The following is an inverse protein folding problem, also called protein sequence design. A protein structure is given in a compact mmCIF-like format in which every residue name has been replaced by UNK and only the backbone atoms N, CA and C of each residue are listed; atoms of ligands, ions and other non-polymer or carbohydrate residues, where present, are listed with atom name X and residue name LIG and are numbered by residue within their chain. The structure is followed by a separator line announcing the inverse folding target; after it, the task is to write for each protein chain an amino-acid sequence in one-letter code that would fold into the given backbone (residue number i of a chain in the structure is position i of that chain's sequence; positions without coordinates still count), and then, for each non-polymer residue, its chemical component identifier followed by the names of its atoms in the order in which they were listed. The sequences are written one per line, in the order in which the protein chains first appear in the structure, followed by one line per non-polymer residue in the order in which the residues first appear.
data_IF_553575247194
#
_entry.id   IF_553575247194
#
_cell.length_a   1.000
_cell.length_b   1.000
_cell.length_c   1.000
_cell.angle_alpha   90.00
_cell.angle_beta   90.00
_cell.angle_gamma   90.00
#
_symmetry.space_group_name_H-M   'P 1'
#
loop_
_entity.id
_entity.type
_entity.pdbx_description
1 polymer ?
#
# COMPACT_ATOMS: atom_id res chain seq x y z
N UNK A 1 -6.05 2.14 -18.21
CA UNK A 1 -4.99 2.06 -19.10
C UNK A 1 -6.08 1.71 -20.27
N UNK A 2 -5.78 1.89 -21.70
CA UNK A 2 -6.58 1.45 -23.07
C UNK A 2 -5.68 0.10 -23.29
N UNK A 3 -6.28 -0.78 -23.71
CA UNK A 3 -6.03 -2.02 -23.79
C UNK A 3 -5.65 -2.16 -25.59
N UNK A 4 -5.13 -3.17 -25.95
CA UNK A 4 -4.49 -3.63 -27.49
C UNK A 4 -4.68 -4.59 -28.09
N UNK A 5 -5.60 -4.62 -28.67
CA UNK A 5 -6.77 -5.96 -29.48
C UNK A 5 -5.59 -6.59 -30.42
N UNK A 6 -4.94 -6.20 -30.62
CA UNK A 6 -3.78 -7.42 -31.71
C UNK A 6 -2.75 -7.78 -30.55
N UNK A 7 -2.47 -7.32 -29.39
CA UNK A 7 -1.73 -8.26 -28.62
C UNK A 7 -2.54 -8.95 -27.73
N UNK A 8 -4.05 -8.86 -27.54
CA UNK A 8 -5.02 -9.51 -26.65
C UNK A 8 -4.72 -9.09 -25.13
N UNK A 9 -4.73 -7.51 -25.18
CA UNK A 9 -5.07 -7.21 -23.91
C UNK A 9 -6.02 -5.51 -24.06
N UNK A 10 -6.94 -6.36 -23.06
CA UNK A 10 -7.98 -5.61 -22.24
C UNK A 10 -8.03 -3.99 -22.18
N UNK A 11 -8.66 -3.13 -22.25
CA UNK A 11 -8.65 -2.03 -21.30
C UNK A 11 -8.64 -2.11 -20.02
N UNK A 12 -8.25 -1.65 -18.96
CA UNK A 12 -8.76 -1.58 -18.05
C UNK A 12 -8.80 -0.36 -16.94
N UNK A 13 -9.49 -0.26 -16.24
CA UNK A 13 -9.95 0.88 -15.71
C UNK A 13 -9.81 0.83 -14.01
N UNK A 14 -9.31 1.79 -13.37
CA UNK A 14 -9.38 1.75 -11.77
C UNK A 14 -9.09 3.19 -11.12
N UNK A 15 -10.01 3.32 -9.83
CA UNK A 15 -10.38 3.97 -8.87
C UNK A 15 -9.82 3.68 -8.08
N UNK A 16 -9.31 4.65 -6.96
CA UNK A 16 -8.74 4.73 -5.40
C UNK A 16 -9.22 5.89 -4.86
N UNK A 17 -10.21 6.17 -3.56
CA UNK A 17 -10.02 6.76 -2.81
C UNK A 17 -10.22 6.29 -1.23
N UNK A 18 -9.76 7.63 -0.41
CA UNK A 18 -9.64 7.09 0.70
C UNK A 18 -8.95 8.32 2.09
N UNK A 19 -8.91 8.31 2.82
CA UNK A 19 -8.86 9.19 3.86
C UNK A 19 -8.14 8.53 5.51
N UNK A 20 -7.51 8.98 6.01
CA UNK A 20 -6.44 8.82 7.03
C UNK A 20 -6.45 9.47 7.86
N UNK A 21 -6.63 9.89 9.02
CA UNK A 21 -6.04 10.04 10.36
C UNK A 21 -5.04 9.05 10.95
N UNK A 22 -4.09 10.30 11.74
CA UNK A 22 -3.15 9.55 12.87
C UNK A 22 -3.05 10.82 14.12
N UNK A 23 -2.12 10.59 15.17
CA UNK A 23 -1.91 11.41 16.29
C UNK A 23 0.05 10.66 16.34
N UNK A 24 0.42 11.91 16.76
CA UNK A 24 1.78 11.54 17.48
C UNK A 24 1.86 12.20 19.26
N UNK A 25 2.78 11.69 19.27
CA UNK A 25 3.07 12.19 21.04
C UNK A 25 5.13 12.37 20.94
N UNK A 26 5.22 13.37 21.75
CA UNK A 26 6.84 13.40 21.48
C UNK A 26 7.14 12.59 23.10
N UNK A 27 7.48 11.90 23.29
CA UNK A 27 7.97 10.94 24.40
C UNK A 27 9.14 11.64 25.04
N UNK A 28 9.90 11.89 24.97
CA UNK A 28 10.99 12.88 25.07
C UNK A 28 11.80 13.87 23.83
N UNK A 29 12.80 14.43 24.05
CA UNK A 29 13.08 15.47 23.17
C UNK A 29 13.29 14.73 22.10
N UNK A 30 14.12 13.22 21.86
CA UNK A 30 14.62 12.61 21.02
C UNK A 30 13.63 11.76 20.27
N UNK A 31 12.26 11.25 21.21
CA UNK A 31 11.57 10.12 20.75
C UNK A 31 9.97 10.30 20.25
N UNK A 32 9.61 10.47 18.78
CA UNK A 32 8.36 10.46 18.38
C UNK A 32 7.51 8.91 18.23
N UNK A 33 6.22 9.08 18.44
CA UNK A 33 5.34 7.59 18.85
C UNK A 33 4.42 8.22 18.44
N UNK A 34 3.60 7.48 17.34
CA UNK A 34 2.72 7.59 16.33
C UNK A 34 1.39 6.83 15.78
N UNK A 35 0.23 7.00 15.81
CA UNK A 35 -0.42 5.76 15.66
C UNK A 35 -1.18 6.58 13.93
N UNK A 36 -1.47 5.77 13.19
CA UNK A 36 -3.00 6.46 12.36
C UNK A 36 -3.63 5.20 11.74
N UNK A 37 -4.98 5.40 11.32
CA UNK A 37 -5.82 4.77 10.95
C UNK A 37 -6.25 5.32 9.73
N UNK A 38 -6.66 4.91 8.78
CA UNK A 38 -7.28 4.89 7.19
C UNK A 38 -7.67 3.47 6.70
N UNK A 39 -9.23 4.43 6.44
CA UNK A 39 -10.62 3.47 5.62
C UNK A 39 -10.25 4.12 3.96
N UNK A 40 -10.31 3.35 2.66
CA UNK A 40 -10.85 3.80 1.38
C UNK A 40 -11.60 2.40 0.75
N UNK A 41 -11.48 2.53 -0.40
CA UNK A 41 -12.19 1.79 -1.48
C UNK A 41 -10.96 1.79 -2.52
N UNK A 42 -11.25 0.48 -3.50
CA UNK A 42 -11.02 0.60 -4.49
C UNK A 42 -11.43 0.19 -5.36
N UNK A 43 -11.78 0.62 -6.87
CA UNK A 43 -12.52 -0.42 -8.61
C UNK A 43 -11.67 -0.48 -9.05
N UNK A 44 -12.10 -1.71 -9.66
CA UNK A 44 -11.19 -2.10 -11.21
C UNK A 44 -12.20 -2.61 -12.28
N UNK A 45 -12.15 -2.83 -13.33
CA UNK A 45 -12.71 -3.12 -14.46
C UNK A 45 -11.79 -3.43 -15.40
N UNK A 46 -12.04 -4.49 -16.13
CA UNK A 46 -11.55 -4.67 -17.23
C UNK A 46 -12.32 -5.33 -18.45
N UNK A 47 -12.56 -4.71 -19.44
CA UNK A 47 -13.75 -4.18 -20.86
C UNK A 47 -13.83 -6.27 -20.95
N UNK A 48 -15.14 -6.23 -20.88
CA UNK A 48 -15.28 -7.67 -21.30
C UNK A 48 -15.21 -8.91 -20.42
N UNK A 49 -14.62 -8.46 -19.17
CA UNK A 49 -14.00 -9.55 -18.42
C UNK A 49 -14.64 -9.45 -17.56
N UNK A 50 -14.61 -8.21 -16.70
CA UNK A 50 -15.64 -8.69 -15.36
C UNK A 50 -14.84 -7.02 -14.35
N UNK A 51 -15.52 -7.13 -13.45
CA UNK A 51 -14.80 -5.67 -12.26
C UNK A 51 -14.67 -6.47 -11.15
N UNK A 52 -14.18 -5.66 -10.58
CA UNK A 52 -14.02 -5.48 -8.96
C UNK A 52 -13.93 -4.67 -7.93
N UNK A 53 -14.27 -4.62 -6.82
CA UNK A 53 -14.07 -3.75 -5.75
C UNK A 53 -13.47 -3.92 -4.67
N UNK A 54 -13.05 -3.27 -3.62
CA UNK A 54 -12.10 -3.99 -2.45
C UNK A 54 -12.57 -2.29 -1.64
N UNK A 55 -13.10 -2.63 -0.41
CA UNK A 55 -13.31 -1.89 1.05
C UNK A 55 -12.06 -2.20 1.75
N UNK A 56 -11.81 -0.95 2.28
CA UNK A 56 -10.11 -1.35 2.91
C UNK A 56 -10.26 -0.60 4.32
N UNK A 57 -9.47 -1.38 5.13
CA UNK A 57 -9.15 -0.35 6.37
C UNK A 57 -7.91 -1.04 6.99
N UNK A 58 -7.51 0.56 7.51
CA UNK A 58 -5.61 -0.03 7.80
C UNK A 58 -5.51 0.55 9.42
N UNK A 59 -4.42 0.21 10.02
CA UNK A 59 -4.25 0.66 11.18
C UNK A 59 -2.65 0.30 11.19
N UNK A 60 -1.89 1.28 11.76
CA UNK A 60 -0.72 1.34 11.92
C UNK A 60 0.03 2.41 13.13
N UNK A 61 0.93 1.65 13.52
CA UNK A 61 1.95 2.61 14.79
C UNK A 61 3.65 2.98 14.15
N UNK A 62 4.19 3.66 14.98
CA UNK A 62 5.48 3.72 14.28
C UNK A 62 5.97 4.51 15.85
N UNK A 63 7.71 4.41 15.63
CA UNK A 63 8.70 5.20 17.03
C UNK A 63 9.84 5.13 15.88
N UNK A 64 10.00 6.86 16.20
CA UNK A 64 11.27 7.36 15.30
C UNK A 64 11.95 7.80 17.09
N UNK A 65 13.30 7.49 16.74
CA UNK A 65 14.20 7.49 18.22
C UNK A 65 15.63 8.00 17.24
N UNK A 66 15.87 9.55 17.71
CA UNK A 66 17.27 10.28 17.15
C UNK A 66 17.85 10.69 18.31
N UNK A 67 18.91 10.49 18.14
CA UNK A 67 20.62 10.17 18.83
C UNK A 67 21.73 10.99 17.64
N UNK A 68 21.73 12.51 18.56
CA UNK A 68 22.71 13.48 17.83
C UNK A 68 22.50 13.62 16.10
N UNK A 69 23.39 13.04 15.49
CA UNK A 69 22.95 13.31 14.26
C UNK A 69 22.13 11.51 13.64
N UNK A 70 22.01 10.62 14.24
CA UNK A 70 21.92 9.52 13.83
C UNK A 70 20.54 9.21 14.45
N UNK A 71 19.54 8.56 13.71
CA UNK A 71 17.95 8.28 13.86
C UNK A 71 17.82 6.76 13.08
N UNK A 72 16.80 6.18 14.44
CA UNK A 72 16.23 5.21 13.87
C UNK A 72 14.66 4.93 13.85
N UNK A 73 14.19 4.66 12.58
CA UNK A 73 12.45 4.32 12.87
C UNK A 73 11.92 2.76 12.59
N UNK A 74 11.03 3.17 13.89
CA UNK A 74 10.19 1.17 13.15
C UNK A 74 8.94 1.76 13.26
N UNK A 75 7.77 0.83 11.77
CA UNK A 75 6.91 1.20 12.12
C UNK A 75 6.28 -0.24 11.17
N UNK A 76 5.02 -0.74 11.56
CA UNK A 76 4.27 -1.27 12.25
C UNK A 76 3.42 -1.61 11.47
N UNK A 77 2.46 -1.97 10.19
CA UNK A 77 0.79 -2.11 10.13
C UNK A 77 -0.12 -2.98 9.45
N UNK A 78 -1.11 -3.06 9.68
CA UNK A 78 -2.28 -4.05 9.48
C UNK A 78 -3.27 -3.68 8.66
N UNK A 79 -3.37 -4.18 7.30
CA UNK A 79 -4.59 -3.99 6.70
C UNK A 79 -5.59 -5.15 6.49
N UNK A 80 -6.75 -4.85 6.57
CA UNK A 80 -7.93 -5.75 6.24
C UNK A 80 -8.62 -4.82 5.19
N UNK A 81 -8.79 -5.74 3.84
CA UNK A 81 -9.81 -5.59 2.94
C UNK A 81 -11.04 -6.65 2.97
N UNK A 82 -11.75 -6.14 2.60
CA UNK A 82 -13.09 -6.87 1.79
C UNK A 82 -13.15 -6.90 0.39
N UNK A 83 -13.03 -7.54 -0.43
CA UNK A 83 -12.76 -7.78 -1.62
C UNK A 83 -14.40 -9.05 -2.21
N UNK A 84 -15.14 -7.63 -3.48
CA UNK A 84 -15.78 -8.50 -3.85
C UNK A 84 -15.67 -9.01 -5.85
N UNK A 85 -15.15 -9.85 -6.50
CA UNK A 85 -15.10 -9.77 -7.56
C UNK A 85 -16.50 -9.96 -8.59
N UNK A 86 -16.58 -9.69 -9.82
CA UNK A 86 -17.52 -10.11 -10.32
C UNK A 86 -16.94 -10.70 -12.10
N UNK A 87 -17.09 -11.69 -12.33
CA UNK A 87 -16.54 -12.21 -13.56
C UNK A 87 -17.50 -12.50 -14.60
N UNK A 88 -18.07 -12.40 -15.83
CA UNK A 88 -18.63 -12.74 -16.91
C UNK A 88 -17.49 -13.75 -18.00
N UNK A 89 -18.52 -15.00 -18.42
CA UNK A 89 -18.02 -16.39 -18.97
C UNK A 89 -18.72 -16.18 -20.12
N UNK A 90 -18.80 -15.85 -21.32
CA UNK A 90 -19.09 -15.66 -22.56
C UNK A 90 -18.94 -16.86 -23.59
N UNK A 91 -19.19 -17.81 -22.86
CA UNK A 91 -18.84 -18.99 -23.91
C UNK A 91 -19.91 -19.75 -24.29
N UNK A 92 -20.84 -20.39 -23.10
CA UNK A 92 -22.11 -20.62 -23.73
C UNK A 92 -23.44 -20.30 -23.13
N UNK A 93 -23.98 -18.77 -23.47
CA UNK A 93 -24.10 -18.07 -22.77
C UNK A 93 -23.80 -16.87 -22.05
N UNK A 94 -24.02 -16.03 -20.80
CA UNK A 94 -23.89 -14.99 -19.88
C UNK A 94 -23.28 -15.86 -18.81
N UNK A 95 -22.70 -16.27 -18.41
CA UNK A 95 -22.54 -16.82 -16.95
C UNK A 95 -21.95 -15.73 -16.07
N UNK A 96 -22.83 -15.53 -15.27
CA UNK A 96 -22.14 -14.29 -13.95
C UNK A 96 -21.53 -14.77 -13.06
N UNK A 97 -20.50 -15.14 -12.76
CA UNK A 97 -19.51 -15.55 -11.28
C UNK A 97 -19.18 -14.50 -10.48
N UNK A 98 -19.80 -14.29 -9.28
CA UNK A 98 -19.34 -13.55 -8.23
C UNK A 98 -18.06 -14.31 -6.99
N UNK A 99 -17.27 -13.98 -6.67
CA UNK A 99 -16.32 -14.08 -5.24
C UNK A 99 -16.42 -12.76 -4.12
N UNK A 100 -16.76 -13.23 -3.14
CA UNK A 100 -16.27 -12.22 -2.05
C UNK A 100 -15.37 -13.07 -0.81
N UNK A 101 -14.97 -12.15 -0.43
CA UNK A 101 -13.47 -12.79 0.46
C UNK A 101 -12.72 -11.56 0.59
N UNK A 102 -12.34 -12.22 2.33
CA UNK A 102 -11.63 -11.15 2.70
C UNK A 102 -10.03 -11.64 3.15
N UNK A 103 -8.92 -10.56 2.50
CA UNK A 103 -8.12 -10.63 2.78
C UNK A 103 -7.16 -9.57 4.07
N UNK A 104 -6.04 -10.12 4.24
CA UNK A 104 -5.28 -9.47 5.54
C UNK A 104 -4.00 -9.21 5.20
N UNK A 105 -3.36 -8.52 5.28
CA UNK A 105 -2.13 -7.64 4.90
C UNK A 105 -1.13 -7.21 6.17
N UNK A 106 -0.11 -7.53 6.41
CA UNK A 106 0.76 -7.28 7.62
C UNK A 106 1.90 -6.86 7.10
N UNK A 107 2.37 -5.18 7.62
CA UNK A 107 3.43 -5.09 7.33
C UNK A 107 4.61 -4.17 8.25
N UNK A 108 5.91 -4.38 8.02
CA UNK A 108 6.69 -3.99 8.91
C UNK A 108 8.38 -3.38 8.58
N UNK A 109 8.50 -2.11 9.11
CA UNK A 109 9.67 -1.60 8.04
C UNK A 109 10.18 -0.85 9.65
N UNK A 110 11.73 -1.41 9.62
CA UNK A 110 12.90 -0.70 10.04
C UNK A 110 13.86 0.55 8.90
N UNK A 111 14.11 1.84 9.76
CA UNK A 111 15.16 2.39 8.88
C UNK A 111 15.88 2.86 9.88
N UNK A 112 17.22 2.80 9.41
CA UNK A 112 18.44 3.85 10.08
C UNK A 112 18.74 4.54 8.97
N UNK A 113 19.24 5.87 9.71
CA UNK A 113 20.40 6.63 9.13
C UNK A 113 21.24 7.90 9.43
N UNK A 114 21.94 8.67 9.08
CA UNK A 114 23.06 9.64 9.98
C UNK A 114 22.80 10.75 9.20
N UNK A 115 22.91 11.71 9.81
CA UNK A 115 23.00 13.37 8.95
C UNK A 115 24.45 14.22 9.35
N UNK A 116 25.21 13.75 8.12
CA UNK A 116 25.77 15.15 8.03
C UNK A 116 25.39 16.59 7.31
N UNK A 117 26.04 17.24 8.63
CA UNK A 117 25.65 18.78 7.88
C UNK A 117 27.17 19.21 7.95
N UNK A 118 26.76 19.69 6.60
CA UNK A 118 27.66 20.82 5.78
C UNK A 118 27.12 21.79 5.55
N UNK A 119 28.10 23.16 5.39
CA UNK A 119 27.42 24.47 5.78
C UNK A 119 26.73 24.82 5.27
N UNK A 120 26.00 24.51 3.66
CA UNK A 120 24.86 24.80 2.84
C UNK A 120 23.83 23.57 2.60
N UNK A 121 24.47 22.59 3.08
CA UNK A 121 23.27 21.18 3.01
C UNK A 121 23.25 20.22 4.10
N UNK A 122 22.12 19.55 4.14
CA UNK A 122 22.67 18.48 4.92
C UNK A 122 22.57 17.07 4.21
N UNK A 123 23.31 16.37 4.42
CA UNK A 123 23.44 14.49 3.82
C UNK A 123 22.69 13.72 4.29
N UNK A 124 21.81 12.95 4.53
CA UNK A 124 21.29 11.68 4.90
C UNK A 124 21.74 10.17 4.19
N UNK A 125 22.52 9.47 4.18
CA UNK A 125 22.47 8.17 3.87
C UNK A 125 21.59 7.64 4.85
N UNK A 126 21.16 6.35 4.53
CA UNK A 126 20.36 5.71 5.27
C UNK A 126 19.40 4.13 4.83
N UNK A 127 19.73 3.51 5.56
CA UNK A 127 19.34 2.24 5.00
C UNK A 127 17.75 1.42 5.57
N UNK A 128 17.48 1.07 5.16
CA UNK A 128 15.84 0.31 5.51
C UNK A 128 15.27 -0.70 4.92
N UNK A 129 14.93 -1.90 5.36
CA UNK A 129 14.14 -3.02 5.66
C UNK A 129 12.67 -2.91 5.76
N UNK A 130 11.94 -3.62 4.94
CA UNK A 130 10.97 -3.16 4.83
C UNK A 130 10.19 -5.31 4.62
N UNK A 131 9.04 -5.64 4.95
CA UNK A 131 8.10 -6.58 4.75
C UNK A 131 7.06 -6.21 4.28
N UNK A 132 6.51 -7.36 3.94
CA UNK A 132 4.68 -7.32 3.86
C UNK A 132 4.08 -8.35 3.23
N UNK A 133 3.60 -9.14 4.22
CA UNK A 133 2.85 -10.11 4.19
C UNK A 133 1.19 -10.21 3.83
N UNK A 134 0.75 -10.68 2.41
CA UNK A 134 -0.48 -10.20 2.06
C UNK A 134 -1.46 -12.23 2.41
N UNK A 135 -2.35 -12.24 3.54
CA UNK A 135 -2.59 -13.46 3.47
C UNK A 135 -4.28 -13.29 2.95
N UNK A 136 -4.25 -14.16 1.51
CA UNK A 136 -5.63 -14.35 1.08
C UNK A 136 -6.36 -15.83 1.56
N UNK A 137 -7.57 -15.85 2.07
CA UNK A 137 -7.96 -17.17 2.10
C UNK A 137 -8.60 -17.88 0.77
N UNK A 138 -8.66 -19.22 0.95
CA UNK A 138 -9.63 -19.78 0.09
C UNK A 138 -10.98 -19.45 -0.02
N UNK A 139 -11.11 -19.07 -1.59
CA UNK A 139 -12.67 -18.62 -1.84
C UNK A 139 -12.53 -19.49 -2.85
N UNK A 140 -14.34 -19.57 -3.46
CA UNK A 140 -14.91 -19.61 -4.43
C UNK A 140 -15.52 -18.99 -5.33
N UNK A 141 -16.00 -18.78 -6.29
CA UNK A 141 -16.65 -17.69 -7.06
C UNK A 141 -18.57 -19.13 -6.99
N UNK A 142 -19.16 -17.93 -6.72
CA UNK A 142 -20.65 -18.57 -7.14
C UNK A 142 -21.10 -17.96 -7.95
N UNK A 143 -21.93 -18.89 -8.68
CA UNK A 143 -22.91 -18.46 -10.23
C UNK A 143 -24.13 -17.27 -9.38
N UNK A 144 -24.26 -16.30 -10.15
CA UNK A 144 -25.31 -15.58 -10.00
C UNK A 144 -26.44 -15.22 -11.24
N UNK A 145 -26.05 -15.95 -12.31
CA UNK A 145 -27.15 -16.68 -13.35
C UNK A 145 -25.97 -16.86 -14.18
N UNK A 146 -26.86 -18.19 -15.17
CA UNK A 146 -26.14 -18.96 -15.94
C UNK A 146 -25.94 -20.53 -15.23
N UNK A 147 -24.64 -20.74 -15.60
CA UNK A 147 -24.35 -22.33 -15.18
C UNK A 147 -23.05 -22.52 -14.50
N UNK A 148 -23.06 -23.45 -13.61
CA UNK A 148 -21.82 -23.39 -12.84
C UNK A 148 -20.59 -24.08 -12.75
N UNK A 149 -20.83 -24.09 -14.47
CA UNK A 149 -19.34 -25.14 -15.22
C UNK A 149 -18.01 -24.47 -15.27
N UNK A 150 -18.23 -23.29 -14.98
CA UNK A 150 -16.61 -21.79 -15.07
C UNK A 150 -16.47 -21.84 -14.06
N UNK A 151 -17.65 -21.74 -12.85
CA UNK A 151 -16.89 -21.33 -11.55
C UNK A 151 -15.88 -21.83 -11.00
N UNK A 152 -14.90 -21.02 -10.42
CA UNK A 152 -13.40 -21.56 -10.12
C UNK A 152 -13.08 -21.30 -8.26
N UNK A 153 -12.85 -21.89 -7.94
CA UNK A 153 -12.08 -22.39 -6.71
C UNK A 153 -11.03 -21.82 -6.97
N UNK A 154 -10.47 -20.71 -5.21
CA UNK A 154 -8.58 -20.65 -5.28
C UNK A 154 -8.55 -21.19 -3.60
N UNK A 155 -7.70 -21.76 -3.91
CA UNK A 155 -6.56 -21.89 -2.44
C UNK A 155 -6.08 -20.71 -1.78
N UNK A 156 -6.08 -21.01 -0.50
CA UNK A 156 -5.92 -20.10 0.18
C UNK A 156 -4.04 -19.85 -0.25
N UNK A 157 -3.76 -18.15 -0.07
CA UNK A 157 -2.35 -17.84 -0.71
C UNK A 157 -1.92 -17.29 0.84
N UNK A 158 -0.54 -17.44 0.88
CA UNK A 158 0.38 -16.34 1.49
C UNK A 158 1.28 -15.85 1.02
N UNK A 159 1.54 -14.30 0.84
CA UNK A 159 2.41 -13.69 -0.23
C UNK A 159 3.43 -12.72 0.86
N UNK A 160 4.83 -13.28 0.82
CA UNK A 160 5.63 -12.15 1.64
C UNK A 160 6.41 -11.33 0.54
N UNK A 161 6.56 -10.02 0.56
CA UNK A 161 7.24 -9.53 -0.12
C UNK A 161 8.27 -8.86 0.73
N UNK A 162 9.78 -9.12 0.86
CA UNK A 162 10.81 -8.09 1.70
C UNK A 162 11.57 -7.44 0.44
N UNK A 163 11.70 -6.44 1.47
CA UNK A 163 12.15 -5.45 0.20
C UNK A 163 13.51 -4.83 1.63
N UNK A 164 14.57 -4.58 0.71
CA UNK A 164 15.77 -3.73 1.14
C UNK A 164 16.10 -2.27 0.65
N UNK A 165 16.11 -1.37 0.78
CA UNK A 165 16.39 0.41 0.53
C UNK A 165 17.60 0.63 0.89
N UNK A 166 18.40 1.83 0.21
CA UNK A 166 19.82 2.29 0.64
C UNK A 166 19.72 3.44 -0.12
N UNK A 167 19.85 4.77 0.53
CA UNK A 167 19.48 6.28 -0.22
C UNK A 167 20.38 7.39 0.46
N UNK A 168 20.07 8.35 -0.18
CA UNK A 168 20.04 9.61 0.30
C UNK A 168 19.15 10.11 0.41
N UNK A 169 19.10 11.17 1.62
CA UNK A 169 18.15 12.10 1.54
C UNK A 169 19.25 13.77 1.51
N UNK A 170 18.69 14.24 0.87
CA UNK A 170 19.38 16.03 1.09
C UNK A 170 18.14 16.63 1.63
N UNK A 171 18.81 18.01 2.42
CA UNK A 171 17.97 18.96 3.27
C UNK A 171 18.90 20.29 2.81
N UNK A 172 17.91 20.87 2.29
CA UNK A 172 19.05 22.62 2.07
C UNK A 172 18.06 23.68 2.54
N UNK A 173 17.98 24.41 3.26
CA UNK A 173 17.74 25.59 4.10
C UNK A 173 18.07 26.81 3.99
N UNK A 174 17.14 27.93 3.09
CA UNK A 174 17.28 29.49 2.48
C UNK A 174 16.37 30.18 3.57
N UNK A 175 16.68 31.23 4.00
CA UNK A 175 16.47 31.97 4.51
C UNK A 175 15.50 33.04 3.43
N UNK A 176 14.05 33.24 3.14
CA UNK A 176 13.47 33.87 2.90
C UNK A 176 12.62 34.68 3.67
N UNK A 177 13.12 36.05 3.57
CA UNK A 177 12.53 37.13 4.52
C UNK A 177 11.83 37.36 5.49
N UNK A 178 10.74 36.94 5.93
CA UNK A 178 10.21 36.61 7.50
C UNK A 178 10.05 35.71 8.05
N UNK A 179 10.96 34.06 6.93
CA UNK A 179 10.74 32.85 6.89
C UNK A 179 11.52 31.73 6.71
N UNK A 180 11.72 30.71 6.90
CA UNK A 180 12.72 29.96 6.49
C UNK A 180 11.71 28.27 5.57
N UNK A 181 12.66 28.37 3.78
CA UNK A 181 12.47 27.51 3.05
C UNK A 181 12.84 26.61 3.24
N UNK A 182 12.76 24.99 3.39
CA UNK A 182 13.43 24.31 3.40
C UNK A 182 13.36 22.99 2.18
N UNK A 183 14.06 22.85 1.30
CA UNK A 183 13.97 22.24 0.11
C UNK A 183 14.67 20.42 0.93
N UNK A 184 13.56 19.73 1.06
CA UNK A 184 14.39 17.97 0.94
C UNK A 184 14.11 17.01 -0.49
N UNK A 185 14.82 16.24 -0.38
CA UNK A 185 14.75 15.45 -2.07
C UNK A 185 15.33 13.90 -0.84
N UNK A 186 15.13 12.71 -1.87
CA UNK A 186 14.87 11.48 -1.74
C UNK A 186 14.96 10.94 -2.75
#
# INVERSE_FOLDING_TARGET
TSGNAVVGSNATTSSVYGTAVGADYLFSPNTVAGFAIAGGGTSFGVSGLGSGRSDLFQAGAYVRHTEGNAYITAALAYGWQDITTDRTVPVVGLDHLRAEFNANAYSGRVEGGYRFAMPWMGITPYAAGQFTTLNLPSYAEQTISGLPTFALGYAGKSVTDPRSELGFRTDNSFAVQDGLLTLRTR
#
